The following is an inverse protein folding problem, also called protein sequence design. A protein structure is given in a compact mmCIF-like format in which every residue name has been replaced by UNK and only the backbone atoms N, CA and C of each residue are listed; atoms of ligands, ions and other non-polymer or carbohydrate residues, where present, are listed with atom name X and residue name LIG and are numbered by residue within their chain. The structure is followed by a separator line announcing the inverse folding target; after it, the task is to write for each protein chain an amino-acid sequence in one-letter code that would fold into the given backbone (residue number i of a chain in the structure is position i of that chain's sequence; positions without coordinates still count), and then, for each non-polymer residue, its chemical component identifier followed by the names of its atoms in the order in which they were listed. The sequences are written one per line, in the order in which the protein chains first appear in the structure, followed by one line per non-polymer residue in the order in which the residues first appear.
data_IF_614699787448
#
_entry.id   IF_614699787448
#
_cell.length_a   1.000
_cell.length_b   1.000
_cell.length_c   1.000
_cell.angle_alpha   90.00
_cell.angle_beta   90.00
_cell.angle_gamma   90.00
#
_symmetry.space_group_name_H-M   'P 1'
#
loop_
_entity.id
_entity.type
_entity.pdbx_description
1 polymer ?
#
# COMPACT_ATOMS: atom_id res chain seq x y z
N UNK A 1 39.47 -13.76 -41.67
CA UNK A 1 39.26 -12.04 -41.32
C UNK A 1 38.09 -11.50 -42.22
N UNK A 2 37.01 -11.16 -41.13
CA UNK A 2 35.88 -10.76 -41.09
C UNK A 2 34.75 -11.48 -40.46
N UNK A 3 34.34 -11.75 -39.32
CA UNK A 3 33.05 -11.62 -38.59
C UNK A 3 31.86 -12.31 -39.40
N UNK A 4 31.84 -12.95 -38.78
CA UNK A 4 30.56 -14.02 -38.49
C UNK A 4 29.78 -14.07 -36.80
N UNK A 5 30.18 -13.20 -36.09
CA UNK A 5 30.35 -12.99 -35.05
C UNK A 5 28.99 -12.12 -34.64
N UNK A 6 28.00 -11.34 -35.84
CA UNK A 6 27.09 -10.48 -35.95
C UNK A 6 25.62 -10.97 -35.89
N UNK A 7 25.23 -11.96 -35.67
CA UNK A 7 24.14 -12.75 -35.84
C UNK A 7 23.24 -13.20 -34.67
N UNK A 8 24.43 -13.50 -33.33
CA UNK A 8 24.25 -13.80 -32.16
C UNK A 8 24.14 -12.38 -30.88
N UNK A 9 24.34 -11.34 -31.27
CA UNK A 9 23.70 -10.38 -30.75
C UNK A 9 22.34 -9.66 -30.95
N UNK A 10 22.07 -9.89 -31.78
CA UNK A 10 20.35 -9.53 -32.82
C UNK A 10 19.10 -10.13 -31.81
N UNK A 11 19.52 -10.98 -30.59
CA UNK A 11 18.37 -11.58 -30.21
C UNK A 11 18.77 -11.21 -28.32
N UNK A 12 19.51 -11.17 -28.31
CA UNK A 12 19.83 -10.52 -26.85
C UNK A 12 19.23 -9.40 -26.17
N UNK A 13 19.43 -8.23 -27.62
CA UNK A 13 19.10 -6.96 -27.42
C UNK A 13 17.36 -6.93 -27.38
N UNK A 14 16.26 -7.83 -27.76
CA UNK A 14 15.16 -7.91 -27.79
C UNK A 14 14.71 -8.24 -25.77
N UNK A 15 15.51 -8.84 -25.70
CA UNK A 15 15.25 -9.67 -24.05
C UNK A 15 15.36 -8.46 -23.41
N UNK A 16 16.35 -7.53 -23.50
CA UNK A 16 16.86 -6.53 -22.52
C UNK A 16 16.06 -5.60 -22.90
N UNK A 17 15.60 -4.69 -23.73
CA UNK A 17 14.48 -3.95 -24.34
C UNK A 17 12.44 -4.11 -23.65
N UNK A 18 12.62 -5.22 -23.23
CA UNK A 18 11.15 -6.12 -22.58
C UNK A 18 11.45 -6.19 -20.98
N UNK A 19 12.64 -5.72 -20.66
CA UNK A 19 13.67 -5.75 -18.85
C UNK A 19 13.51 -3.95 -18.57
N UNK A 20 12.96 -2.48 -19.07
CA UNK A 20 12.88 -1.79 -19.26
C UNK A 20 11.68 -1.30 -19.44
N UNK A 21 10.44 -1.34 -19.00
CA UNK A 21 9.67 -1.00 -18.94
C UNK A 21 9.57 -0.98 -16.96
N UNK A 22 10.14 -0.34 -16.32
CA UNK A 22 9.73 -0.68 -15.47
C UNK A 22 7.99 -0.03 -15.13
N UNK A 23 7.26 -1.03 -15.43
CA UNK A 23 5.71 -0.45 -15.32
C UNK A 23 5.94 -0.36 -13.36
N UNK A 24 5.98 0.66 -12.55
CA UNK A 24 5.98 0.65 -11.13
C UNK A 24 4.80 -0.88 -10.57
N UNK A 25 5.41 -1.68 -10.03
CA UNK A 25 4.72 -2.67 -9.90
C UNK A 25 3.93 -1.80 -8.34
N UNK A 26 3.04 -1.79 -8.42
CA UNK A 26 2.26 -1.15 -7.33
C UNK A 26 1.59 -2.24 -6.10
N UNK A 27 1.79 -2.12 -5.27
CA UNK A 27 0.77 -3.43 -4.29
C UNK A 27 -0.55 -3.22 -4.10
N UNK A 28 -0.71 -1.33 -3.89
CA UNK A 28 -1.95 -1.04 -3.99
C UNK A 28 -2.64 -0.64 -5.50
N UNK A 29 -3.67 -0.68 -5.76
CA UNK A 29 -4.56 -0.37 -6.74
C UNK A 29 -5.91 0.34 -6.19
N UNK A 30 -5.84 0.86 -5.71
CA UNK A 30 -7.34 1.97 -5.34
C UNK A 30 -7.86 2.42 -6.51
N UNK A 31 -8.81 1.81 -6.54
CA UNK A 31 -9.99 2.55 -7.94
C UNK A 31 -10.69 3.92 -8.18
N UNK A 32 -10.79 4.57 -8.53
CA UNK A 32 -11.33 5.89 -8.20
C UNK A 32 -12.36 5.74 -7.48
N UNK A 33 -13.60 4.90 -7.24
CA UNK A 33 -13.98 4.51 -6.16
C UNK A 33 -13.74 4.31 -4.82
N UNK A 34 -13.30 3.73 -4.81
CA UNK A 34 -12.64 2.83 -3.46
C UNK A 34 -11.26 4.60 -3.11
N UNK A 35 -10.77 5.36 -3.84
CA UNK A 35 -10.21 6.53 -3.14
C UNK A 35 -10.89 7.46 -2.58
N UNK A 36 -12.51 7.88 -3.78
CA UNK A 36 -13.30 8.76 -3.23
C UNK A 36 -13.67 8.22 -1.97
N UNK A 37 -13.97 7.09 -1.38
CA UNK A 37 -14.64 6.73 -0.19
C UNK A 37 -13.73 6.95 0.79
N UNK A 38 -12.18 6.62 0.68
CA UNK A 38 -10.84 6.67 1.51
C UNK A 38 -11.21 8.17 1.80
N UNK A 39 -11.08 9.05 0.76
CA UNK A 39 -11.27 10.41 0.91
C UNK A 39 -12.09 11.21 2.08
N UNK A 40 -13.43 10.60 1.94
CA UNK A 40 -14.50 10.84 2.65
C UNK A 40 -14.62 10.78 3.99
N UNK A 41 -13.87 9.31 4.01
CA UNK A 41 -13.65 8.66 5.68
C UNK A 41 -12.84 9.84 6.25
N UNK A 42 -11.29 10.51 5.95
CA UNK A 42 -10.26 10.88 6.14
C UNK A 42 -11.01 12.02 6.60
N UNK A 43 -11.56 13.00 5.26
CA UNK A 43 -12.86 14.23 5.82
C UNK A 43 -13.34 14.45 7.03
N UNK A 44 -14.33 13.07 6.86
CA UNK A 44 -14.75 13.03 8.32
C UNK A 44 -14.72 13.19 9.55
N UNK A 45 -12.83 12.33 9.33
CA UNK A 45 -12.40 12.33 10.48
C UNK A 45 -11.23 13.63 10.85
N UNK A 46 -11.82 14.77 10.01
CA UNK A 46 -10.92 16.23 10.42
C UNK A 46 -10.00 16.01 9.03
N UNK A 47 -8.95 15.13 8.21
CA UNK A 47 -8.88 15.92 7.45
C UNK A 47 -9.25 16.24 5.77
N UNK A 48 -9.08 17.28 5.23
CA UNK A 48 -9.70 18.10 4.28
C UNK A 48 -8.23 18.73 3.81
N UNK A 49 -8.48 19.03 2.23
CA UNK A 49 -7.53 19.19 1.51
C UNK A 49 -6.77 20.80 1.75
N UNK A 50 -7.30 21.43 2.41
CA UNK A 50 -6.41 22.65 3.29
C UNK A 50 -5.18 21.94 4.78
N UNK A 51 -5.63 20.88 4.95
CA UNK A 51 -4.74 20.52 5.91
C UNK A 51 -4.04 19.27 5.36
N UNK A 52 -4.30 18.68 4.35
CA UNK A 52 -3.70 17.40 3.74
C UNK A 52 -1.79 17.11 4.03
N UNK A 53 -1.80 16.54 5.03
CA UNK A 53 -0.37 16.23 5.17
C UNK A 53 0.34 14.03 5.99
N UNK A 54 0.84 13.78 5.96
CA UNK A 54 1.33 12.76 6.66
C UNK A 54 1.00 12.59 8.07
N UNK A 55 1.07 13.67 9.24
CA UNK A 55 0.77 13.97 10.28
C UNK A 55 -0.74 13.78 10.69
N UNK A 56 -0.98 14.46 10.09
CA UNK A 56 -2.95 14.81 9.62
C UNK A 56 -3.77 13.34 9.45
N UNK A 57 -3.09 12.68 8.35
CA UNK A 57 -3.52 10.95 7.91
C UNK A 57 -3.53 10.63 8.83
N UNK A 58 -2.41 10.44 9.58
CA UNK A 58 -1.67 9.21 10.61
C UNK A 58 -2.53 9.40 12.01
N UNK A 59 -3.21 10.70 11.94
CA UNK A 59 -3.44 10.97 13.13
C UNK A 59 -4.70 10.93 12.96
N UNK A 60 -5.43 10.64 11.82
CA UNK A 60 -7.14 10.37 11.48
C UNK A 60 -7.48 8.91 10.96
N UNK A 61 -6.18 8.24 10.86
CA UNK A 61 -6.19 6.80 10.65
C UNK A 61 -6.87 5.95 11.35
N UNK A 62 -6.58 6.19 12.64
CA UNK A 62 -7.77 5.58 14.27
C UNK A 62 -8.93 5.53 13.55
N UNK A 63 -9.65 7.09 13.61
CA UNK A 63 -10.69 7.30 13.38
C UNK A 63 -11.60 6.88 12.19
N UNK A 64 -10.71 6.34 10.73
CA UNK A 64 -11.14 5.96 10.03
C UNK A 64 -11.41 4.48 9.98
N UNK A 65 -10.33 3.26 10.71
CA UNK A 65 -10.58 2.45 10.98
C UNK A 65 -11.75 2.18 11.66
N UNK A 66 -12.39 2.94 13.17
CA UNK A 66 -13.26 3.11 13.27
C UNK A 66 -14.30 3.20 12.55
N UNK A 67 -14.52 4.07 11.67
CA UNK A 67 -16.04 4.23 10.51
C UNK A 67 -15.98 2.85 9.79
N UNK A 68 -15.09 2.07 9.79
CA UNK A 68 -14.36 0.74 8.67
C UNK A 68 -14.69 -0.39 9.41
N UNK A 69 -15.68 -0.26 10.70
CA UNK A 69 -15.84 -1.20 11.46
C UNK A 69 -15.07 -2.12 12.08
N UNK A 70 -13.82 -1.90 11.84
CA UNK A 70 -12.63 -2.94 11.71
C UNK A 70 -12.26 -2.92 13.30
N UNK A 71 -12.72 -1.89 14.11
CA UNK A 71 -12.35 -2.04 15.40
C UNK A 71 -13.20 -2.43 16.37
N UNK A 72 -12.73 -3.30 17.63
CA UNK A 72 -13.53 -3.75 18.48
C UNK A 72 -13.98 -3.18 19.34
N UNK A 73 -15.06 -3.28 20.71
CA UNK A 73 -15.91 -3.06 21.72
C UNK A 73 -14.46 -2.18 22.54
N UNK A 74 -13.24 -2.57 22.50
CA UNK A 74 -11.90 -1.91 23.33
C UNK A 74 -10.82 -1.17 22.28
N UNK A 75 -11.48 -0.69 21.27
CA UNK A 75 -10.70 -0.14 20.26
C UNK A 75 -9.63 -0.75 19.82
N UNK A 76 -9.56 -2.09 20.01
CA UNK A 76 -8.76 -2.64 19.53
C UNK A 76 -8.75 -3.21 17.77
N UNK A 77 -7.74 -3.21 16.62
CA UNK A 77 -7.93 -3.47 15.61
C UNK A 77 -7.96 -5.33 15.60
N UNK A 78 -9.40 -5.22 15.07
CA UNK A 78 -9.56 -6.70 14.61
C UNK A 78 -9.25 -7.28 13.48
N UNK A 79 -7.68 -8.04 13.58
CA UNK A 79 -7.06 -8.22 12.52
C UNK A 79 -7.79 -9.21 11.45
N UNK A 80 -8.39 -9.72 11.53
CA UNK A 80 -9.81 -10.58 10.14
C UNK A 80 -10.30 -9.30 9.90
N UNK A 81 -10.50 -8.43 9.92
CA UNK A 81 -11.67 -7.47 9.51
C UNK A 81 -10.66 -6.69 8.52
N UNK A 82 -9.29 -6.24 9.47
CA UNK A 82 -8.35 -5.39 8.96
C UNK A 82 -7.91 -6.56 7.64
N UNK A 83 -7.71 -7.27 7.58
CA UNK A 83 -7.48 -8.18 6.40
C UNK A 83 -8.32 -8.09 5.15
N UNK A 84 -9.77 -8.63 5.43
CA UNK A 84 -10.47 -8.39 4.47
C UNK A 84 -10.89 -7.58 3.83
N UNK A 85 -9.82 -6.07 4.36
CA UNK A 85 -10.56 -4.28 3.88
C UNK A 85 -8.95 -4.29 2.92
N UNK A 86 -7.82 -4.86 3.87
CA UNK A 86 -6.30 -4.50 2.33
C UNK A 86 -6.65 -5.37 1.51
N UNK A 87 -7.22 -6.71 1.61
CA UNK A 87 -7.62 -7.56 0.37
C UNK A 87 -8.34 -6.94 -0.77
N UNK A 88 -8.60 -6.00 -0.66
CA UNK A 88 -9.96 -5.21 -1.88
C UNK A 88 -9.07 -4.50 -2.61
N UNK A 89 -7.78 -3.89 -1.82
CA UNK A 89 -6.99 -2.76 -2.44
C UNK A 89 -5.50 -3.45 -3.21
N UNK A 90 -5.20 -4.98 -2.20
CA UNK A 90 -3.92 -5.32 -2.95
C UNK A 90 -4.45 -5.50 -4.21
N UNK A 91 -3.65 -5.54 -4.79
CA UNK A 91 -2.99 -6.36 -6.86
C UNK A 91 -1.64 -6.90 -6.45
N UNK A 92 -0.86 -6.47 -6.04
CA UNK A 92 0.81 -7.39 -5.52
C UNK A 92 1.12 -7.84 -4.53
N UNK A 93 1.40 -8.83 -4.53
CA UNK A 93 2.26 -9.21 -2.96
C UNK A 93 1.45 -9.41 -1.78
N UNK A 94 0.32 -10.03 -2.26
CA UNK A 94 -0.78 -9.89 -1.20
C UNK A 94 -0.36 -11.03 -0.06
N UNK A 95 0.45 -12.32 -0.89
CA UNK A 95 1.21 -12.82 0.55
C UNK A 95 1.88 -12.50 1.65
N UNK A 96 2.64 -11.48 0.81
CA UNK A 96 3.66 -10.83 1.63
C UNK A 96 3.13 -9.79 2.79
N UNK A 97 2.35 -9.00 2.18
CA UNK A 97 1.09 -7.93 2.91
C UNK A 97 0.26 -8.64 3.93
N UNK A 98 -0.04 -10.04 3.80
CA UNK A 98 -1.02 -10.69 4.54
C UNK A 98 -0.12 -11.29 5.61
N UNK A 99 1.25 -11.44 5.34
CA UNK A 99 2.36 -12.25 6.50
C UNK A 99 3.27 -11.21 7.54
N UNK A 100 2.96 -9.72 6.68
CA UNK A 100 3.59 -8.47 7.60
C UNK A 100 2.25 -8.20 8.35
N UNK A 101 0.48 -8.27 8.41
CA UNK A 101 -0.29 -7.92 9.02
C UNK A 101 -0.08 -8.94 10.33
N UNK A 102 0.40 -10.11 10.00
CA UNK A 102 0.19 -10.95 11.11
C UNK A 102 1.69 -11.01 12.18
N UNK A 103 2.61 -10.63 11.11
CA UNK A 103 3.56 -10.12 12.18
C UNK A 103 3.79 -8.84 13.04
N UNK A 104 3.08 -8.23 12.44
CA UNK A 104 2.49 -6.40 13.16
C UNK A 104 2.01 -7.10 14.27
N UNK A 105 0.61 -7.92 13.90
CA UNK A 105 0.09 -8.25 14.96
C UNK A 105 0.30 -9.57 15.92
N UNK A 106 1.73 -9.60 16.28
CA UNK A 106 2.57 -11.15 16.82
C UNK A 106 1.22 -12.39 16.65
N UNK A 107 0.63 -12.38 15.57
CA UNK A 107 -0.06 -13.95 15.45
C UNK A 107 -1.57 -13.34 16.24
N UNK A 108 -1.80 -12.18 17.16
CA UNK A 108 -2.72 -12.71 17.48
C UNK A 108 -4.16 -12.04 16.99
N UNK A 109 -5.16 -11.86 17.24
CA UNK A 109 -6.64 -11.76 17.13
C UNK A 109 -6.93 -10.15 16.79
N UNK A 110 -6.14 -9.65 17.64
CA UNK A 110 -6.51 -8.02 18.03
C UNK A 110 -5.00 -7.46 18.30
N UNK A 111 -5.27 -5.78 18.10
CA UNK A 111 -3.51 -5.66 17.89
C UNK A 111 -4.13 -4.09 18.27
N UNK A 112 -3.41 -3.71 19.21
CA UNK A 112 -3.29 -2.04 19.70
C UNK A 112 -3.32 -1.17 18.82
N UNK A 113 -3.73 -0.07 18.11
CA UNK A 113 -4.06 0.46 16.65
C UNK A 113 -2.75 1.27 16.16
N UNK A 114 -2.16 2.01 17.32
CA UNK A 114 -0.68 2.32 16.82
C UNK A 114 0.35 2.12 16.54
N UNK A 115 0.67 1.02 17.71
CA UNK A 115 1.34 -0.41 17.40
C UNK A 115 2.12 -0.78 16.75
N UNK A 116 0.52 -1.47 15.56
CA UNK A 116 0.42 -2.34 14.12
C UNK A 116 0.64 -1.10 13.21
N UNK A 117 -0.31 -0.42 13.57
CA UNK A 117 -0.22 0.42 12.14
C UNK A 117 1.30 1.21 12.43
N UNK A 118 2.22 1.67 12.71
CA UNK A 118 3.29 1.91 12.73
C UNK A 118 4.31 0.98 11.80
N UNK A 119 3.88 -0.58 12.54
CA UNK A 119 4.51 -1.56 11.82
C UNK A 119 4.41 -2.14 10.78
N UNK A 120 3.12 -1.83 10.20
CA UNK A 120 2.58 -2.30 9.29
C UNK A 120 3.19 -1.33 7.95
N UNK A 121 3.18 0.07 8.34
CA UNK A 121 3.72 0.87 7.53
C UNK A 121 5.33 0.99 6.90
N UNK A 122 6.05 0.63 7.89
CA UNK A 122 7.39 -0.12 7.87
C UNK A 122 7.83 -0.94 7.28
N UNK A 123 6.37 -2.09 6.72
CA UNK A 123 6.06 -3.61 6.52
C UNK A 123 6.13 -3.11 4.87
N UNK A 124 5.18 -2.06 5.08
CA UNK A 124 4.80 -1.93 3.40
C UNK A 124 5.70 -1.26 2.43
N UNK A 125 5.89 0.13 3.15
CA UNK A 125 7.18 0.38 2.71
C UNK A 125 8.33 -0.15 2.01
N UNK A 126 8.88 -1.55 3.01
CA UNK A 126 9.97 -2.06 2.41
C UNK A 126 9.44 -3.46 0.90
N UNK A 127 8.56 -3.64 1.46
CA UNK A 127 7.12 -3.89 0.53
C UNK A 127 7.25 -3.37 -0.78
N UNK A 128 6.87 -2.21 -0.82
CA UNK A 128 6.32 -1.53 -1.71
C UNK A 128 6.72 0.03 -1.97
N UNK A 129 7.99 -0.15 -2.74
CA UNK A 129 9.06 1.37 -2.18
C UNK A 129 8.04 2.53 -3.30
N UNK A 130 7.73 1.38 -4.29
CA UNK A 130 7.24 2.31 -5.87
C UNK A 130 5.74 2.96 -5.32
N UNK A 131 5.10 2.46 -3.71
CA UNK A 131 3.47 3.62 -4.08
C UNK A 131 3.47 4.43 -3.25
N UNK A 132 4.53 4.55 -2.96
CA UNK A 132 5.14 6.03 -2.12
C UNK A 132 5.05 7.13 -2.62
N UNK A 133 5.89 6.96 -4.21
CA UNK A 133 5.93 8.28 -5.14
C UNK A 133 4.94 8.33 -5.53
N UNK A 134 3.65 7.89 -5.83
CA UNK A 134 2.60 8.20 -6.01
C UNK A 134 1.23 9.16 -5.38
N UNK A 135 1.55 8.77 -4.00
CA UNK A 135 0.85 9.84 -3.01
C UNK A 135 1.77 11.25 -2.75
N UNK A 136 3.06 10.93 -3.42
CA UNK A 136 3.63 12.40 -3.70
C UNK A 136 3.29 12.99 -4.51
N UNK A 137 3.06 12.69 -5.93
CA UNK A 137 2.83 12.94 -7.04
C UNK A 137 1.41 13.42 -7.76
N UNK A 138 0.42 12.56 -6.57
CA UNK A 138 -1.16 13.18 -6.55
C UNK A 138 -1.02 14.01 -5.58
N UNK A 139 -0.51 14.50 -4.61
CA UNK A 139 -0.41 15.99 -3.78
C UNK A 139 -0.28 17.13 -4.76
N UNK A 140 0.50 16.78 -5.50
CA UNK A 140 1.19 17.96 -6.48
C UNK A 140 0.20 18.87 -7.34
N UNK A 141 -1.03 17.99 -7.95
CA UNK A 141 -2.03 18.25 -8.56
C UNK A 141 -3.41 19.57 -8.54
#
# INVERSE_FOLDING_TARGET
MKSTFALVFGILMVIAHLSFADEKVLCFDNSEETLNKEIKLFEQCGVTKDNANEENFNEAYICVLEKMEVLDENNQIVIEKFKETEKTEIVNKEEELMAAVDECAENKPTAEPKEFIQCYDEKVDKLCPDDKDIFEEDMEE
#
